data_IF_348748217548
#
_entry.id   IF_348748217548
#
_cell.length_a   1.000
_cell.length_b   1.000
_cell.length_c   1.000
_cell.angle_alpha   90.00
_cell.angle_beta   90.00
_cell.angle_gamma   90.00
#
_symmetry.space_group_name_H-M   'P 1'
#
loop_
_entity.id
_entity.type
_entity.pdbx_description
1 polymer ?
#
# COMPACT_ATOMS: atom_id res chain seq x y z
N UNK A 1 -10.08 13.78 10.16
CA UNK A 1 -8.69 13.87 10.62
C UNK A 1 -7.98 13.19 11.16
N UNK A 2 -6.62 12.54 10.77
CA UNK A 2 -6.48 11.05 11.62
C UNK A 2 -5.61 11.09 12.99
N UNK A 3 -6.03 12.59 13.59
CA UNK A 3 -5.45 12.99 14.84
C UNK A 3 -4.92 12.01 15.86
N UNK A 4 -4.28 11.58 16.40
CA UNK A 4 -3.96 10.09 17.27
C UNK A 4 -3.74 8.81 16.88
N UNK A 5 -4.36 8.82 15.76
CA UNK A 5 -4.15 7.46 15.27
C UNK A 5 -3.16 6.74 14.20
N UNK A 6 -2.45 5.98 14.29
CA UNK A 6 -1.34 5.03 13.96
C UNK A 6 -1.27 4.28 12.70
N UNK A 7 -0.84 4.68 12.05
CA UNK A 7 -1.06 4.14 10.35
C UNK A 7 0.21 3.49 9.83
N UNK A 8 0.15 2.24 9.86
CA UNK A 8 1.70 1.44 8.87
C UNK A 8 1.14 1.78 7.47
N UNK A 9 2.21 2.29 6.99
CA UNK A 9 2.58 2.09 5.52
C UNK A 9 3.72 1.48 4.98
N UNK A 10 3.19 0.27 3.93
CA UNK A 10 4.54 -0.72 3.67
C UNK A 10 4.70 -0.01 2.28
N UNK A 11 5.80 -0.15 2.35
CA UNK A 11 6.27 0.59 0.70
C UNK A 11 6.45 2.49 1.14
N UNK A 12 6.66 2.47 2.06
CA UNK A 12 6.67 4.14 2.73
C UNK A 12 7.86 4.77 2.19
N UNK A 13 9.01 4.17 1.96
CA UNK A 13 10.16 4.70 1.44
C UNK A 13 10.29 5.72 0.81
N UNK A 14 9.39 5.12 -0.33
CA UNK A 14 9.38 5.97 -1.86
C UNK A 14 8.00 6.22 -3.09
N UNK A 15 7.95 6.54 -3.87
CA UNK A 15 6.91 6.61 -4.40
C UNK A 15 5.55 6.90 -4.21
N UNK A 16 4.45 6.10 -4.05
CA UNK A 16 3.39 6.33 -3.92
C UNK A 16 3.55 6.00 -2.04
N UNK A 17 3.61 5.37 -1.68
CA UNK A 17 3.89 5.05 -0.16
C UNK A 17 4.56 5.91 0.62
N UNK A 18 5.89 6.57 -0.27
CA UNK A 18 6.15 7.73 0.52
C UNK A 18 5.05 9.28 0.29
N UNK A 19 4.44 9.55 -0.73
CA UNK A 19 2.95 10.55 -0.87
C UNK A 19 2.73 10.26 0.07
N UNK A 20 2.08 9.01 0.64
CA UNK A 20 0.80 8.61 1.77
C UNK A 20 1.40 8.61 2.91
N UNK A 21 2.56 8.66 3.36
CA UNK A 21 3.06 8.76 4.83
C UNK A 21 3.04 10.09 4.74
N UNK A 22 3.77 10.62 3.87
CA UNK A 22 3.64 12.23 3.85
C UNK A 22 1.82 12.71 4.34
N UNK A 23 1.28 12.44 3.29
CA UNK A 23 -0.62 13.11 3.28
C UNK A 23 -1.33 12.52 4.81
N UNK A 24 -1.09 11.20 5.41
CA UNK A 24 -1.29 10.86 6.13
C UNK A 24 -0.85 11.38 7.66
N UNK A 25 0.21 11.93 7.80
CA UNK A 25 1.27 12.52 8.67
C UNK A 25 0.86 14.07 8.89
N UNK A 26 0.34 14.48 7.56
CA UNK A 26 -0.32 15.58 7.42
C UNK A 26 -1.87 16.24 8.15
N UNK A 27 -2.60 14.69 7.60
CA UNK A 27 -3.59 14.74 8.52
C UNK A 27 -3.75 14.31 9.97
N UNK A 28 -2.49 14.09 10.85
CA UNK A 28 -2.07 14.17 12.39
C UNK A 28 -2.15 12.36 12.83
N UNK A 29 -1.81 11.60 11.75
CA UNK A 29 -1.57 10.19 11.66
C UNK A 29 -0.42 10.31 12.23
N UNK A 30 0.40 9.04 13.28
CA UNK A 30 1.59 8.89 13.62
C UNK A 30 2.06 7.87 12.48
N UNK A 31 2.99 8.06 11.62
CA UNK A 31 2.80 7.29 10.74
C UNK A 31 4.77 6.60 10.85
N UNK A 32 4.22 5.29 10.77
CA UNK A 32 5.22 4.11 10.32
C UNK A 32 5.49 3.89 8.96
N UNK A 33 6.45 3.94 8.97
CA UNK A 33 7.06 3.50 7.42
C UNK A 33 7.71 2.07 7.43
N UNK A 34 7.54 1.29 6.54
CA UNK A 34 7.77 -0.20 6.56
C UNK A 34 8.42 0.06 5.21
N UNK A 35 9.71 -0.33 5.05
CA UNK A 35 10.56 -0.77 3.61
C UNK A 35 11.79 -1.54 4.13
N UNK A 36 12.04 -2.02 2.84
CA UNK A 36 13.44 -2.94 2.64
C UNK A 36 14.46 -1.99 2.32
N UNK A 37 14.30 -0.81 1.67
CA UNK A 37 14.89 -0.05 1.52
C UNK A 37 15.41 1.40 2.40
N UNK A 38 16.79 1.10 3.78
CA UNK A 38 16.67 1.39 4.92
C UNK A 38 16.94 2.92 4.10
N UNK A 39 17.81 3.01 3.29
CA UNK A 39 18.33 4.24 3.43
C UNK A 39 17.36 5.41 2.50
N UNK A 40 16.66 4.97 2.10
CA UNK A 40 15.35 5.82 1.70
C UNK A 40 14.17 6.07 2.75
N UNK A 41 13.98 5.08 3.06
CA UNK A 41 13.15 5.14 4.24
C UNK A 41 13.75 5.99 6.06
N UNK A 42 14.87 6.14 5.63
CA UNK A 42 15.42 7.09 6.56
C UNK A 42 15.49 8.43 5.98
N UNK A 43 15.10 8.28 4.77
CA UNK A 43 15.58 9.51 4.02
C UNK A 43 14.10 10.49 4.58
N UNK A 44 12.79 9.33 3.76
CA UNK A 44 11.27 9.93 4.18
C UNK A 44 11.36 9.89 5.96
N UNK A 45 11.77 9.79 6.54
CA UNK A 45 11.44 9.78 7.72
C UNK A 45 11.83 11.05 8.22
N UNK A 46 13.04 11.50 7.69
CA UNK A 46 13.91 12.56 8.01
C UNK A 46 13.19 13.83 7.72
N UNK A 47 12.43 14.09 6.31
CA UNK A 47 11.22 14.83 5.77
C UNK A 47 9.90 15.05 6.66
N UNK A 48 9.76 13.66 7.17
CA UNK A 48 8.47 14.12 7.73
C UNK A 48 8.45 14.95 9.50
N UNK A 49 9.84 14.64 9.58
CA UNK A 49 10.23 14.86 11.63
C UNK A 49 10.51 16.39 10.92
N UNK A 50 11.52 17.08 10.11
CA UNK A 50 11.51 18.29 9.90
C UNK A 50 10.14 18.86 9.37
N UNK A 51 9.68 18.38 8.90
CA UNK A 51 7.85 19.16 9.18
C UNK A 51 7.48 19.24 10.24
N UNK A 52 8.15 18.16 11.30
CA UNK A 52 7.56 18.34 12.79
C UNK A 52 6.10 17.23 12.96
N UNK A 53 5.73 16.04 12.18
CA UNK A 53 5.06 15.46 11.80
C UNK A 53 5.80 14.05 12.82
N UNK A 54 4.54 13.16 13.51
CA UNK A 54 5.06 12.46 14.46
C UNK A 54 5.33 10.97 13.58
N UNK A 55 6.22 10.16 13.11
CA UNK A 55 7.11 9.28 12.21
C UNK A 55 7.83 8.27 13.51
N UNK A 56 7.59 6.91 12.57
CA UNK A 56 8.60 5.85 12.86
C UNK A 56 9.08 5.39 11.83
N UNK A 57 9.98 4.50 11.77
CA UNK A 57 10.69 3.35 10.72
C UNK A 57 10.72 1.78 11.23
N UNK A 58 10.48 1.08 10.64
CA UNK A 58 10.80 -0.46 10.78
C UNK A 58 11.35 -0.69 9.82
N UNK A 59 12.25 -1.44 9.04
CA UNK A 59 13.14 -2.24 7.97
C UNK A 59 12.00 -3.44 8.28
N UNK A 60 11.21 -4.05 7.30
CA UNK A 60 10.92 -5.41 7.11
C UNK A 60 10.42 -5.81 5.79
N UNK A 61 11.25 -6.54 5.01
CA UNK A 61 10.76 -7.33 3.93
C UNK A 61 9.21 -8.05 4.19
N UNK A 62 8.15 -7.51 3.51
CA UNK A 62 6.68 -7.88 3.46
C UNK A 62 6.72 -9.46 3.00
N UNK A 63 7.73 -9.74 1.93
CA UNK A 63 8.12 -11.42 1.53
C UNK A 63 7.85 -12.57 2.72
N UNK A 64 8.54 -11.54 3.93
CA UNK A 64 9.43 -12.63 5.04
C UNK A 64 8.34 -12.61 5.97
N UNK A 65 7.24 -13.67 6.23
CA UNK A 65 6.43 -13.89 7.82
C UNK A 65 6.83 -13.73 8.83
N UNK A 66 8.15 -13.82 9.12
CA UNK A 66 8.63 -13.37 10.67
C UNK A 66 9.31 -12.11 10.68
N UNK A 67 9.92 -11.24 9.91
CA UNK A 67 10.08 -9.79 9.54
C UNK A 67 8.40 -8.89 9.57
N UNK A 68 7.19 -9.19 8.69
CA UNK A 68 5.88 -9.21 9.47
C UNK A 68 5.80 -9.22 10.43
N UNK A 69 5.59 -10.09 10.91
CA UNK A 69 5.41 -10.28 12.36
C UNK A 69 5.98 -9.58 13.82
N UNK A 70 7.33 -9.74 13.72
CA UNK A 70 8.40 -8.92 14.16
C UNK A 70 8.16 -6.89 14.14
N UNK A 71 7.61 -6.75 13.09
CA UNK A 71 7.57 -5.58 12.34
C UNK A 71 5.81 -5.24 13.04
N UNK A 72 5.10 -5.98 12.92
CA UNK A 72 3.61 -5.45 13.75
C UNK A 72 3.68 -5.25 14.99
N UNK A 73 4.29 -6.58 16.46
CA UNK A 73 4.33 -6.19 17.23
C UNK A 73 4.96 -5.42 17.88
N UNK A 74 6.51 -4.90 17.50
CA UNK A 74 7.15 -3.60 17.82
C UNK A 74 6.50 -2.61 17.63
N UNK A 75 5.47 -2.62 16.90
CA UNK A 75 4.59 -1.21 16.65
C UNK A 75 3.40 -1.04 17.41
N UNK A 76 2.73 -2.81 18.20
CA UNK A 76 2.09 -2.54 18.95
C UNK A 76 2.52 -2.21 20.03
N UNK A 77 3.80 -2.80 20.90
CA UNK A 77 4.77 -2.64 21.64
C UNK A 77 4.73 -0.90 22.23
N UNK A 78 4.97 -0.58 20.89
CA UNK A 78 5.19 1.04 20.93
C UNK A 78 4.34 1.94 21.23
N UNK A 79 3.05 1.70 20.58
CA UNK A 79 2.13 2.50 20.10
C UNK A 79 0.90 1.96 20.75
N UNK A 80 0.59 0.59 21.03
CA UNK A 80 -0.06 0.15 21.61
C UNK A 80 -1.25 0.09 20.82
N UNK A 81 -1.61 0.06 19.48
CA UNK A 81 -2.29 0.27 18.70
C UNK A 81 -1.93 0.03 17.19
N UNK A 82 -3.56 -0.08 16.66
CA UNK A 82 -3.00 -0.24 14.48
C UNK A 82 -4.37 0.31 14.10
N UNK A 83 -4.31 1.68 13.66
CA UNK A 83 -5.75 2.14 13.36
C UNK A 83 -5.93 1.73 11.85
N UNK A 84 -4.55 2.12 10.93
CA UNK A 84 -4.36 2.21 9.57
C UNK A 84 -3.52 1.23 9.33
N UNK A 85 -3.73 0.50 8.42
CA UNK A 85 -2.42 -0.66 7.29
C UNK A 85 -2.78 -0.27 5.91
N UNK A 86 -1.83 0.76 5.56
CA UNK A 86 -1.95 0.67 3.57
C UNK A 86 -1.20 -0.51 3.52
N UNK A 87 -1.23 -1.31 2.73
CA UNK A 87 -0.36 -1.86 2.08
C UNK A 87 -0.12 -1.58 0.07
N UNK A 88 0.81 -0.81 -0.02
CA UNK A 88 1.54 -0.11 -1.20
C UNK A 88 2.92 -0.96 -1.46
N UNK A 89 3.42 -1.56 -0.49
CA UNK A 89 4.86 -2.12 -1.04
C UNK A 89 4.44 -3.15 -2.19
N UNK A 90 5.06 -2.90 -3.16
CA UNK A 90 5.29 -3.41 -4.29
C UNK A 90 5.95 -3.11 -5.39
N UNK A 91 6.12 -4.45 -6.50
CA UNK A 91 7.26 -3.85 -7.58
C UNK A 91 6.78 -3.78 -8.85
N UNK A 92 7.22 -3.06 -9.76
CA UNK A 92 6.85 -2.94 -11.03
C UNK A 92 7.97 -3.69 -11.70
N UNK A 93 8.27 -5.10 -12.04
CA UNK A 93 9.75 -5.61 -12.05
C UNK A 93 10.44 -4.81 -13.48
N UNK A 94 9.61 -4.51 -14.45
CA UNK A 94 10.29 -3.84 -15.42
C UNK A 94 11.17 -3.13 -15.23
N UNK A 95 11.03 -2.10 -14.19
CA UNK A 95 12.03 -0.93 -13.74
C UNK A 95 13.21 -1.38 -12.99
N UNK A 96 13.60 -2.54 -12.65
CA UNK A 96 14.47 -3.22 -11.90
C UNK A 96 15.16 -4.22 -12.42
N UNK A 97 14.81 -4.68 -13.47
CA UNK A 97 15.57 -6.47 -13.99
C UNK A 97 15.95 -5.95 -15.39
N UNK A 98 16.19 -4.57 -15.65
CA UNK A 98 16.56 -4.55 -17.15
C UNK A 98 15.76 -5.27 -18.13
N UNK A 99 14.76 -5.77 -18.23
CA UNK A 99 13.70 -7.27 -18.93
C UNK A 99 12.64 -5.53 -19.88
N UNK A 100 12.47 -6.18 -20.93
CA UNK A 100 11.41 -5.01 -21.59
C UNK A 100 10.14 -5.18 -21.05
N UNK A 101 9.62 -4.23 -21.13
CA UNK A 101 8.67 -3.71 -20.00
C UNK A 101 7.11 -4.45 -19.68
N UNK A 102 6.98 -5.44 -20.70
CA UNK A 102 5.77 -6.01 -20.83
C UNK A 102 6.34 -7.59 -21.55
N UNK A 103 7.25 -8.45 -21.20
CA UNK A 103 7.67 -9.74 -21.45
C UNK A 103 6.50 -10.66 -21.57
N UNK A 104 6.30 -10.96 -23.07
CA UNK A 104 5.21 -12.44 -22.56
C UNK A 104 5.53 -13.15 -22.38
N UNK A 105 4.15 -13.71 -21.52
CA UNK A 105 4.46 -15.06 -20.58
C UNK A 105 5.28 -16.28 -20.86
N UNK A 106 5.91 -16.20 -21.91
CA UNK A 106 6.76 -17.64 -22.62
C UNK A 106 8.20 -17.46 -22.37
N UNK A 107 8.32 -15.86 -21.93
CA UNK A 107 10.19 -15.16 -21.61
C UNK A 107 9.84 -15.07 -20.00
N UNK A 108 8.72 -15.19 -19.45
CA UNK A 108 8.75 -14.82 -17.55
C UNK A 108 9.28 -16.00 -17.40
N UNK A 109 10.82 -15.79 -16.72
CA UNK A 109 11.61 -16.66 -15.36
C UNK A 109 10.33 -17.34 -14.22
N UNK A 110 10.41 -18.11 -13.49
CA UNK A 110 9.88 -17.94 -12.17
C UNK A 110 10.03 -17.52 -11.54
N UNK A 111 11.63 -17.15 -11.33
CA UNK A 111 12.04 -15.97 -10.32
C UNK A 111 11.27 -14.58 -9.92
N UNK A 112 11.24 -13.93 -11.45
CA UNK A 112 10.73 -12.86 -11.99
C UNK A 112 9.37 -13.08 -11.61
N UNK A 113 8.22 -14.07 -11.38
CA UNK A 113 6.61 -14.75 -11.47
C UNK A 113 6.39 -14.18 -9.38
N UNK A 114 7.20 -15.37 -8.87
CA UNK A 114 7.10 -15.41 -7.78
C UNK A 114 7.94 -14.20 -7.05
N UNK A 115 9.03 -13.38 -7.54
CA UNK A 115 8.67 -11.89 -6.68
C UNK A 115 7.80 -11.06 -6.67
N UNK A 116 7.41 -10.97 -8.00
CA UNK A 116 6.01 -9.97 -8.17
C UNK A 116 4.67 -10.76 -7.71
N UNK A 117 4.18 -12.02 -7.23
CA UNK A 117 3.20 -12.52 -6.76
C UNK A 117 3.68 -12.56 -4.96
N UNK A 118 5.03 -12.48 -4.49
CA UNK A 118 5.28 -12.77 -3.34
C UNK A 118 5.63 -11.09 -2.63
N UNK A 119 5.48 -10.44 -2.85
CA UNK A 119 5.97 -8.80 -3.23
C UNK A 119 4.49 -8.27 -2.77
N UNK A 120 3.65 -8.79 -3.81
CA UNK A 120 2.78 -7.64 -4.12
C UNK A 120 1.44 -7.98 -3.48
N UNK A 121 1.08 -9.69 -3.51
CA UNK A 121 0.18 -10.09 -3.22
C UNK A 121 0.41 -10.90 -1.43
N UNK A 122 1.13 -11.56 -1.67
CA UNK A 122 1.78 -12.39 -0.43
C UNK A 122 1.96 -11.43 0.46
N UNK A 123 2.66 -10.02 0.24
CA UNK A 123 3.00 -9.02 1.67
C UNK A 123 2.21 -8.57 1.94
N UNK A 124 1.03 -8.01 1.02
CA UNK A 124 -0.85 -7.58 1.25
C UNK A 124 -1.26 -8.96 2.29
N UNK A 125 -1.20 -9.81 1.63
CA UNK A 125 -1.97 -11.34 2.80
C UNK A 125 -1.14 -11.28 4.19
N UNK A 126 0.42 -11.06 4.36
CA UNK A 126 1.25 -11.30 5.59
C UNK A 126 0.66 -9.98 6.32
N UNK A 127 0.93 -9.12 5.94
CA UNK A 127 0.73 -7.82 6.45
C UNK A 127 -0.87 -7.62 7.10
N UNK A 128 -1.92 -7.88 6.34
CA UNK A 128 -3.27 -7.95 6.71
C UNK A 128 -3.65 -9.17 8.01
N UNK A 129 -2.92 -10.39 7.63
CA UNK A 129 -3.24 -11.13 8.86
C UNK A 129 -2.34 -11.21 10.10
N UNK A 130 -1.26 -10.26 10.72
CA UNK A 130 -0.64 -10.09 11.68
C UNK A 130 -1.62 -8.81 12.29
N UNK A 131 -2.21 -8.07 11.04
CA UNK A 131 -2.78 -6.89 11.63
C UNK A 131 -4.01 -6.77 12.05
N UNK A 132 -4.92 -7.43 11.48
CA UNK A 132 -6.02 -7.91 11.62
C UNK A 132 -6.52 -8.23 13.26
N UNK A 133 -5.55 -8.91 13.82
CA UNK A 133 -6.30 -9.59 15.59
C UNK A 133 -6.28 -8.45 16.47
N UNK A 134 -5.41 -7.12 16.21
CA UNK A 134 -5.19 -6.37 16.77
C UNK A 134 -6.42 -5.03 16.79
N UNK A 135 -6.87 -4.90 15.24
CA UNK A 135 -7.91 -4.41 14.94
C UNK A 135 -9.29 -4.80 15.26
N UNK A 136 -9.26 -6.17 15.46
CA UNK A 136 -10.64 -7.12 16.07
C UNK A 136 -11.00 -6.62 17.38
N UNK A 137 -10.00 -6.78 18.09
CA UNK A 137 -9.60 -6.85 19.68
C UNK A 137 -10.13 -5.42 19.70
N UNK A 138 -9.94 -4.42 19.03
CA UNK A 138 -11.13 -2.85 19.38
C UNK A 138 -12.28 -2.42 18.47
N UNK A 139 -12.50 -3.91 17.70
CA UNK A 139 -13.64 -3.43 17.17
C UNK A 139 -13.47 -2.13 16.32
N UNK A 140 -11.92 -1.86 15.42
CA UNK A 140 -11.87 -0.60 15.10
C UNK A 140 -10.64 -0.92 13.95
N UNK A 141 -10.47 -0.20 12.80
CA UNK A 141 -9.39 -0.07 11.70
C UNK A 141 -10.09 -0.10 10.51
N UNK A 142 -8.88 -0.05 9.53
CA UNK A 142 -8.96 0.85 8.44
C UNK A 142 -7.83 -0.13 7.62
N UNK A 143 -8.36 -1.03 6.32
CA UNK A 143 -7.34 -1.25 5.59
C UNK A 143 -7.14 -0.95 3.89
N UNK A 144 -6.36 -0.42 3.47
CA UNK A 144 -6.37 0.11 2.78
C UNK A 144 -5.23 -0.67 1.82
N UNK A 145 -5.97 -1.51 0.70
CA UNK A 145 -4.43 -2.02 -0.18
C UNK A 145 -4.41 -1.11 -1.73
N UNK A 146 -3.33 -0.88 -1.90
CA UNK A 146 -2.75 -0.33 -3.51
C UNK A 146 -3.27 -1.52 -4.37
N UNK A 147 -4.86 -1.03 -4.87
CA UNK A 147 -4.85 -1.92 -6.26
C UNK A 147 -4.54 -0.94 -7.29
N UNK A 148 -4.13 -1.67 -8.53
CA UNK A 148 -3.48 -0.57 -9.79
C UNK A 148 -3.55 -1.54 -11.02
N UNK A 149 -4.84 -2.18 -11.12
CA UNK A 149 -5.03 -3.11 -12.53
C UNK A 149 -4.42 -2.57 -13.87
N UNK A 150 -4.27 -3.14 -14.32
CA UNK A 150 -3.72 -2.87 -16.03
C UNK A 150 -5.18 -3.32 -16.67
N UNK A 151 -5.59 -2.47 -18.00
CA UNK A 151 -5.94 -3.36 -18.81
C UNK A 151 -5.42 -4.41 -20.08
N UNK A 152 -6.46 -5.31 -19.50
CA UNK A 152 -6.40 -6.60 -20.72
C UNK A 152 -5.22 -6.81 -21.47
N UNK A 153 -5.50 -5.62 -22.40
CA UNK A 153 -4.57 -4.48 -23.82
C UNK A 153 -3.36 -4.55 -23.39
N UNK A 154 -3.05 -4.51 -22.11
CA UNK A 154 -1.79 -4.68 -21.87
C UNK A 154 -0.54 -5.74 -21.77
N UNK A 155 -0.29 -6.31 -23.26
CA UNK A 155 0.19 -7.90 -23.48
C UNK A 155 1.69 -7.54 -22.44
N UNK A 156 1.60 -9.12 -21.80
CA UNK A 156 3.22 -9.05 -20.88
C UNK A 156 3.21 -8.74 -19.32
N UNK A 157 2.21 -8.32 -19.18
CA UNK A 157 2.30 -7.71 -17.65
C UNK A 157 1.45 -8.68 -16.52
N UNK A 158 1.36 -10.06 -16.96
CA UNK A 158 0.59 -10.91 -16.64
C UNK A 158 1.00 -11.06 -14.92
N UNK A 159 2.00 -11.11 -14.52
CA UNK A 159 3.10 -11.55 -13.29
C UNK A 159 1.89 -9.84 -12.50
N UNK A 160 2.50 -9.14 -12.64
CA UNK A 160 1.55 -7.82 -12.09
C UNK A 160 0.35 -7.03 -12.40
N UNK A 161 -0.44 -7.73 -13.48
CA UNK A 161 -1.76 -7.63 -13.26
C UNK A 161 -2.65 -8.67 -12.46
N UNK A 162 -2.16 -9.86 -12.53
CA UNK A 162 -2.84 -10.91 -11.76
C UNK A 162 -2.61 -10.63 -10.32
N UNK A 163 -1.57 -10.12 -9.56
CA UNK A 163 -1.29 -9.78 -8.07
C UNK A 163 -2.09 -8.91 -7.90
N UNK A 164 -2.39 -8.01 -9.11
CA UNK A 164 -2.89 -6.71 -8.31
C UNK A 164 -4.62 -6.75 -8.51
N UNK A 165 -5.26 -7.86 -9.56
CA UNK A 165 -6.59 -8.05 -9.52
C UNK A 165 -6.88 -9.01 -8.09
N UNK A 166 -5.84 -10.42 -7.87
CA UNK A 166 -5.99 -10.62 -6.72
C UNK A 166 -6.27 -9.89 -5.40
N UNK A 167 -5.48 -8.79 -5.27
CA UNK A 167 -5.75 -8.26 -4.20
C UNK A 167 -7.00 -7.64 -4.48
N UNK A 168 -7.45 -7.15 -5.14
CA UNK A 168 -9.21 -6.74 -5.44
C UNK A 168 -9.95 -8.05 -5.04
N UNK A 169 -9.69 -8.92 -5.23
CA UNK A 169 -10.27 -10.27 -4.61
C UNK A 169 -10.30 -10.78 -3.17
N UNK A 170 -9.21 -10.23 -2.53
CA UNK A 170 -8.80 -10.72 -1.30
C UNK A 170 -9.06 -9.68 -0.35
N UNK A 171 -9.17 -8.61 -0.68
CA UNK A 171 -9.77 -7.61 -0.29
C UNK A 171 -11.31 -7.73 0.45
N UNK A 172 -12.15 -7.80 -1.06
CA UNK A 172 -13.63 -8.68 -0.94
C UNK A 172 -13.64 -9.87 0.22
N UNK A 173 -12.67 -10.47 0.61
CA UNK A 173 -12.96 -11.77 1.37
C UNK A 173 -12.76 -11.28 2.66
N UNK A 174 -11.75 -10.81 2.97
CA UNK A 174 -11.36 -9.52 3.92
C UNK A 174 -11.72 -8.79 4.56
N UNK A 175 -12.48 -7.54 3.61
CA UNK A 175 -13.46 -7.18 3.96
C UNK A 175 -14.73 -7.46 4.48
N UNK A 176 -15.69 -9.06 4.13
CA UNK A 176 -16.51 -9.50 4.87
C UNK A 176 -16.26 -10.81 6.07
N UNK A 177 -15.12 -11.07 6.00
CA UNK A 177 -14.49 -11.61 7.42
C UNK A 177 -14.85 -10.86 8.42
N UNK A 178 -14.32 -9.47 8.32
CA UNK A 178 -14.16 -7.99 8.89
C UNK A 178 -15.26 -8.02 9.57
N UNK A 179 -16.32 -7.97 8.83
CA UNK A 179 -17.05 -7.02 9.01
C UNK A 179 -17.95 -6.68 10.15
N UNK A 180 -18.09 -8.15 10.70
CA UNK A 180 -18.75 -8.24 12.43
C UNK A 180 -17.53 -7.34 13.16
N UNK A 181 -16.25 -7.23 13.13
CA UNK A 181 -15.15 -6.59 14.05
C UNK A 181 -15.42 -5.07 13.51
N UNK A 182 -16.12 -4.46 12.60
CA UNK A 182 -16.19 -3.08 12.57
C UNK A 182 -14.86 -3.01 11.99
N UNK A 183 -13.74 -3.42 10.72
CA UNK A 183 -12.71 -2.80 10.42
C UNK A 183 -13.35 -3.00 8.75
N UNK A 184 -12.83 -1.54 8.49
CA UNK A 184 -13.20 -1.81 7.00
C UNK A 184 -12.09 -1.96 6.02
N UNK A 185 -12.19 -2.57 5.21
CA UNK A 185 -10.74 -3.11 3.74
C UNK A 185 -11.76 -2.73 2.61
N UNK A 186 -10.74 -1.58 1.96
CA UNK A 186 -10.93 -0.97 0.89
C UNK A 186 -9.65 -1.36 0.03
N UNK A 187 -10.06 -1.50 -1.21
CA UNK A 187 -8.70 -1.57 -2.61
C UNK A 187 -8.72 0.06 -3.32
N UNK A 188 -7.50 0.59 -3.06
CA UNK A 188 -7.72 1.87 -3.39
C UNK A 188 -6.73 1.87 -4.92
N UNK A 189 -7.82 2.70 -6.05
CA UNK A 189 -7.20 2.71 -7.20
C UNK A 189 -6.58 4.07 -7.77
N UNK A 190 -5.39 4.18 -7.92
CA UNK A 190 -4.89 5.56 -8.45
C UNK A 190 -5.34 5.92 -9.70
N UNK A 191 -6.17 5.37 -10.09
CA UNK A 191 -6.69 5.75 -11.58
C UNK A 191 -5.59 5.13 -12.44
N UNK A 192 -4.77 5.93 -12.81
CA UNK A 192 -3.59 5.65 -13.78
C UNK A 192 -2.59 5.76 -13.50
N UNK A 193 -1.44 5.31 -14.09
CA UNK A 193 -0.06 4.81 -14.08
C UNK A 193 0.60 6.37 -13.32
N UNK A 194 1.50 6.05 -12.02
CA UNK A 194 1.78 7.12 -12.17
C UNK A 194 3.75 7.15 -11.65
N UNK A 195 4.25 8.10 -12.39
CA UNK A 195 5.66 8.51 -12.27
C UNK A 195 6.37 8.52 -10.77
N UNK A 196 7.01 7.54 -10.42
CA UNK A 196 7.72 7.63 -9.22
C UNK A 196 9.11 7.43 -9.61
N UNK A 197 10.26 7.83 -8.53
CA UNK A 197 11.52 7.91 -8.40
C UNK A 197 12.11 6.85 -9.26
N UNK A 198 11.56 5.81 -9.31
CA UNK A 198 12.29 4.87 -9.66
C UNK A 198 11.52 4.52 -11.45
N UNK A 199 10.83 5.06 -12.04
CA UNK A 199 10.38 5.03 -13.14
C UNK A 199 11.51 5.73 -13.61
N UNK A 200 11.65 5.58 -15.36
CA UNK A 200 12.37 5.53 -16.55
C UNK A 200 12.13 7.31 -16.98
N UNK A 201 12.94 7.82 -16.39
CA UNK A 201 12.48 9.54 -17.57
C UNK A 201 11.69 9.54 -18.12
N UNK A 202 11.45 8.89 -19.41
CA UNK A 202 10.64 8.97 -20.64
C UNK A 202 8.78 8.92 -19.54
N UNK A 203 9.00 7.77 -18.77
CA UNK A 203 7.69 7.76 -17.93
C UNK A 203 7.31 9.27 -17.07
N UNK A 204 8.39 9.77 -16.15
CA UNK A 204 8.33 10.26 -15.22
C UNK A 204 7.79 11.81 -16.20
N UNK A 205 8.14 11.84 -17.42
CA UNK A 205 8.13 13.42 -18.29
C UNK A 205 6.46 12.78 -18.95
N UNK A 206 5.79 11.99 -19.15
CA UNK A 206 4.47 11.62 -19.56
C UNK A 206 3.31 11.05 -18.40
N UNK A 207 3.84 10.72 -17.31
CA UNK A 207 2.88 10.25 -16.09
C UNK A 207 2.94 11.50 -15.14
N UNK A 208 1.90 11.51 -14.30
CA UNK A 208 1.59 12.31 -13.51
C UNK A 208 2.32 12.08 -12.47
N UNK A 209 2.91 12.51 -11.32
CA UNK A 209 3.60 12.49 -10.11
C UNK A 209 2.20 11.71 -8.78
N UNK A 210 2.63 11.28 -7.94
CA UNK A 210 2.09 10.87 -6.91
C UNK A 210 1.53 12.04 -6.40
N UNK A 211 1.44 13.21 -6.52
CA UNK A 211 0.37 14.36 -5.87
C UNK A 211 -1.04 14.36 -6.68
N UNK A 212 -0.72 13.85 -7.60
CA UNK A 212 -2.30 13.53 -8.32
C UNK A 212 -3.28 12.37 -7.84
N UNK A 213 -2.83 12.26 -6.90
CA UNK A 213 -3.67 11.26 -5.49
C UNK A 213 -4.68 12.50 -4.66
N UNK A 214 -3.83 13.68 -4.37
CA UNK A 214 -4.57 14.61 -3.23
C UNK A 214 -4.47 13.75 -2.01
N UNK A 215 -5.72 13.89 -1.41
CA UNK A 215 -5.91 13.54 -0.15
C UNK A 215 -6.56 12.17 -0.33
N UNK A 216 -6.46 10.94 -1.08
CA UNK A 216 -7.04 9.91 -1.49
C UNK A 216 -6.98 9.16 -0.33
N UNK A 217 -5.38 9.01 -0.09
CA UNK A 217 -4.97 7.87 1.03
C UNK A 217 -5.76 8.18 2.52
N UNK A 218 -5.83 9.97 2.61
CA UNK A 218 -6.32 10.18 4.14
C UNK A 218 -7.83 9.67 3.67
N UNK A 219 -8.66 9.72 2.79
CA UNK A 219 -9.90 9.75 2.75
C UNK A 219 -9.95 8.37 3.03
N UNK A 220 -9.52 7.64 2.09
CA UNK A 220 -9.61 5.94 2.55
C UNK A 220 -9.45 5.52 3.43
N UNK A 221 -8.30 5.67 4.32
CA UNK A 221 -7.61 5.43 6.04
C UNK A 221 -8.90 6.04 6.90
N UNK A 222 -9.86 6.73 6.30
CA UNK A 222 -11.42 6.93 7.23
C UNK A 222 -12.53 6.39 6.49
N UNK A 223 -12.34 5.95 5.31
CA UNK A 223 -13.29 4.99 4.93
C UNK A 223 -14.87 4.24 5.75
N UNK A 224 -15.73 4.59 5.72
CA UNK A 224 -16.67 4.00 6.55
C UNK A 224 -17.48 2.68 5.97
N UNK A 225 -17.75 1.78 6.88
CA UNK A 225 -18.57 0.26 6.55
C UNK A 225 -19.10 0.05 5.33
N UNK A 226 -19.83 1.62 4.91
CA UNK A 226 -20.68 1.07 3.78
C UNK A 226 -19.83 1.29 2.20
N UNK A 227 -18.23 1.29 2.59
CA UNK A 227 -17.47 1.25 1.57
C UNK A 227 -16.11 0.05 1.89
N UNK A 228 -16.45 -0.85 2.74
CA UNK A 228 -16.03 -1.84 3.09
C UNK A 228 -15.95 -2.95 1.90
N UNK A 229 -15.03 -3.96 1.16
CA UNK A 229 -15.36 -4.59 0.21
C UNK A 229 -15.39 -4.14 -1.16
N UNK A 230 -15.21 -2.64 -0.84
CA UNK A 230 -15.24 -1.84 -2.79
C UNK A 230 -14.25 -1.57 -3.11
N UNK A 231 -13.74 -1.29 -4.52
CA UNK A 231 -12.47 -1.03 -5.02
C UNK A 231 -13.12 0.71 -5.22
N UNK A 232 -12.11 1.57 -4.30
CA UNK A 232 -12.55 2.88 -4.41
C UNK A 232 -11.27 3.90 -4.57
N UNK A 233 -11.97 4.91 -5.69
CA UNK A 233 -10.97 5.97 -6.23
C UNK A 233 -11.08 7.17 -5.53
N UNK A 234 -10.12 8.11 -5.84
CA UNK A 234 -10.22 9.66 -5.72
C UNK A 234 -10.60 10.40 -6.33
N UNK A 235 -12.13 11.37 -6.46
CA UNK A 235 -12.65 12.25 -7.47
C UNK A 235 -13.07 13.46 -6.54
N UNK A 236 -12.67 14.35 -6.99
CA UNK A 236 -13.19 15.75 -6.96
C UNK A 236 -13.47 16.25 -5.20
N UNK A 237 -12.34 15.41 -4.34
CA UNK A 237 -12.05 15.79 -2.82
C UNK A 237 -12.72 14.69 -2.50
N UNK A 238 -13.17 13.69 -2.50
CA UNK A 238 -14.17 12.53 -2.15
C UNK A 238 -13.43 11.37 -2.42
N UNK A 239 -13.97 9.76 -2.07
CA UNK A 239 -13.56 8.92 -2.51
C UNK A 239 -14.64 8.33 -3.24
N UNK A 240 -14.36 7.20 -4.21
CA UNK A 240 -15.88 6.72 -4.77
C UNK A 240 -15.68 5.21 -4.84
N UNK A 241 -16.79 4.31 -4.70
CA UNK A 241 -16.60 3.32 -5.40
C UNK A 241 -16.71 2.86 -6.47
N UNK A 242 -15.91 2.09 -7.67
CA UNK A 242 -16.28 1.77 -8.91
C UNK A 242 -16.56 0.54 -9.44
N UNK A 243 -16.86 -0.48 -8.34
CA UNK A 243 -17.89 -1.74 -8.61
C UNK A 243 -18.64 -1.92 -7.84
#
# INVERSE_FOLDING_TARGET
MLQGKIAIVTGGAKGIGRYASHTLAQAGATVVIVDVDVERMHKTLGELRDLKFEAWAVAADVRHEDEVRRMVHQVVERFGQIDVLLNDAGIVPHFNWGIPRWPRVRFLSKDFWDSVIQTNLGGTFLCTKYVVPFMESRRAGNIVNLWGGGRAENHGAAAYVVSKDAIRTFTRFVAEEEREWNVCVVAFSPKQAIATEDAPEEARNRLPGPECLGNGFVLAAQAGMNLTGKTVEHRDGNIVAID
#
